data_IF_761913507657
#
_entry.id   IF_761913507657
#
_cell.length_a   1.000
_cell.length_b   1.000
_cell.length_c   1.000
_cell.angle_alpha   90.00
_cell.angle_beta   90.00
_cell.angle_gamma   90.00
#
_symmetry.space_group_name_H-M   'P 1'
#
loop_
_entity.id
_entity.type
_entity.pdbx_description
1 polymer ?
#
# COMPACT_ATOMS: atom_id res chain seq x y z
N UNK A 1 -20.74 -17.17 -47.12
CA UNK A 1 -20.56 -16.06 -48.59
C UNK A 1 -19.62 -14.92 -48.46
N UNK A 2 -18.51 -15.02 -49.12
CA UNK A 2 -17.50 -13.95 -48.73
C UNK A 2 -17.76 -12.59 -49.62
N UNK A 3 -17.07 -11.33 -48.73
CA UNK A 3 -16.61 -10.31 -49.58
C UNK A 3 -16.54 -9.62 -48.51
N UNK A 4 -14.94 -9.08 -48.29
CA UNK A 4 -14.41 -8.60 -49.33
C UNK A 4 -13.69 -7.10 -49.03
N UNK A 5 -12.43 -6.84 -48.43
CA UNK A 5 -11.99 -5.91 -48.97
C UNK A 5 -10.18 -6.12 -48.05
N UNK A 6 -9.36 -5.89 -49.25
CA UNK A 6 -7.79 -5.93 -49.48
C UNK A 6 -7.40 -4.62 -48.57
N UNK A 7 -5.73 -4.84 -47.89
CA UNK A 7 -4.66 -4.72 -48.10
C UNK A 7 -3.85 -3.78 -48.88
N UNK A 8 -3.20 -2.78 -47.98
CA UNK A 8 -2.05 -2.63 -48.40
C UNK A 8 -1.47 -1.20 -47.81
N UNK A 9 -0.22 -1.01 -47.16
CA UNK A 9 0.65 -0.55 -47.18
C UNK A 9 2.15 -1.10 -46.59
N UNK A 10 3.15 -0.68 -47.58
CA UNK A 10 3.99 -1.49 -48.28
C UNK A 10 5.65 -1.23 -47.35
N UNK A 11 6.46 -2.21 -46.98
CA UNK A 11 7.55 -2.47 -47.18
C UNK A 11 8.43 -1.23 -47.96
N UNK A 12 9.73 -0.37 -47.50
CA UNK A 12 10.79 -0.11 -48.43
C UNK A 12 11.82 -0.23 -47.26
N UNK A 13 12.84 -0.72 -47.86
CA UNK A 13 14.85 -1.40 -47.73
C UNK A 13 15.72 -0.28 -48.18
N UNK A 14 16.23 -0.46 -46.83
CA UNK A 14 17.88 0.61 -47.56
C UNK A 14 18.54 1.26 -48.12
N UNK A 15 20.06 1.93 -47.51
CA UNK A 15 20.54 2.55 -48.65
C UNK A 15 21.72 3.14 -48.01
N UNK A 16 23.48 1.94 -47.09
CA UNK A 16 24.41 2.76 -47.15
C UNK A 16 24.81 2.88 -48.36
N UNK A 17 25.94 3.68 -48.37
CA UNK A 17 27.13 4.00 -49.36
C UNK A 17 28.30 4.52 -48.80
N UNK A 18 29.96 4.33 -48.83
CA UNK A 18 31.04 5.42 -48.66
C UNK A 18 31.43 5.77 -49.55
N UNK A 19 32.76 6.60 -48.99
CA UNK A 19 33.97 6.85 -49.62
C UNK A 19 33.81 8.24 -49.78
N UNK A 20 34.83 9.35 -49.63
CA UNK A 20 36.54 9.16 -49.08
C UNK A 20 37.35 10.49 -49.16
N UNK A 21 39.13 10.23 -49.02
CA UNK A 21 39.62 11.13 -48.30
C UNK A 21 40.30 12.36 -49.05
N UNK A 22 40.74 13.54 -48.33
CA UNK A 22 41.75 14.37 -47.98
C UNK A 22 42.03 15.62 -47.40
N UNK A 23 42.83 16.29 -47.17
CA UNK A 23 43.92 15.79 -46.41
C UNK A 23 44.25 17.62 -45.41
N UNK A 24 45.44 17.21 -44.78
CA UNK A 24 46.62 18.79 -44.85
C UNK A 24 45.91 19.12 -43.45
N UNK A 25 46.90 20.29 -42.53
CA UNK A 25 47.16 19.97 -41.02
C UNK A 25 46.85 21.10 -40.42
N UNK A 26 46.88 21.39 -39.21
CA UNK A 26 47.22 22.47 -38.54
C UNK A 26 48.05 22.02 -37.30
N UNK A 27 49.19 22.37 -36.61
CA UNK A 27 50.16 21.79 -35.75
C UNK A 27 48.78 22.49 -34.29
N UNK A 28 49.36 22.21 -32.86
CA UNK A 28 49.51 22.76 -32.00
C UNK A 28 49.29 22.25 -30.37
N UNK A 29 49.91 22.05 -29.53
CA UNK A 29 49.89 21.60 -28.64
C UNK A 29 49.60 20.31 -27.92
N UNK A 30 50.26 19.14 -27.69
CA UNK A 30 49.92 18.14 -26.50
C UNK A 30 49.80 18.99 -25.49
N UNK A 31 48.60 18.64 -24.61
CA UNK A 31 48.05 18.88 -23.59
C UNK A 31 47.72 17.16 -23.46
N UNK A 32 48.36 16.36 -23.02
CA UNK A 32 47.30 14.92 -22.64
C UNK A 32 46.82 15.33 -21.11
N UNK A 33 45.52 15.57 -21.15
CA UNK A 33 44.44 15.44 -20.27
C UNK A 33 43.85 13.81 -20.17
N UNK A 34 44.28 12.87 -19.39
CA UNK A 34 43.84 11.94 -18.83
C UNK A 34 42.13 12.23 -18.63
N UNK A 35 41.35 11.83 -19.33
CA UNK A 35 40.07 12.19 -18.77
C UNK A 35 40.28 11.39 -17.12
N UNK A 36 40.13 11.87 -15.85
CA UNK A 36 39.78 10.85 -14.81
C UNK A 36 38.07 11.04 -15.27
N UNK A 37 38.26 9.96 -15.49
CA UNK A 37 36.21 9.34 -15.27
C UNK A 37 36.84 9.26 -14.10
N UNK A 38 36.00 10.35 -13.25
CA UNK A 38 35.98 10.29 -11.67
C UNK A 38 34.68 9.47 -12.26
N UNK A 39 34.78 7.99 -11.51
CA UNK A 39 33.40 7.39 -11.24
C UNK A 39 33.18 7.81 -10.19
N UNK A 40 32.30 8.77 -10.01
CA UNK A 40 31.43 9.46 -9.33
C UNK A 40 30.68 7.77 -8.53
N UNK A 41 30.95 7.33 -7.73
CA UNK A 41 29.89 6.81 -6.99
C UNK A 41 29.24 6.99 -6.54
N UNK A 42 28.11 7.55 -7.04
CA UNK A 42 26.70 7.82 -6.32
C UNK A 42 26.45 6.68 -5.14
N UNK A 43 27.50 7.09 -4.10
CA UNK A 43 26.81 6.44 -2.63
C UNK A 43 25.35 6.00 -3.29
N UNK A 44 24.78 5.06 -2.97
CA UNK A 44 23.28 4.33 -2.89
C UNK A 44 23.14 4.77 -1.28
N UNK A 45 22.82 6.10 -1.22
CA UNK A 45 23.01 6.16 0.09
C UNK A 45 21.26 6.44 0.14
N UNK A 46 21.10 5.21 1.37
CA UNK A 46 19.40 5.14 1.48
C UNK A 46 19.04 6.30 1.97
N UNK A 47 17.99 6.21 1.44
CA UNK A 47 17.49 7.62 1.18
C UNK A 47 15.93 7.47 2.24
N UNK A 48 15.80 7.53 3.44
CA UNK A 48 14.20 7.48 4.40
C UNK A 48 12.99 8.05 3.76
N UNK A 49 12.33 7.77 3.93
CA UNK A 49 11.07 8.26 3.58
C UNK A 49 10.40 9.52 4.39
N UNK A 50 10.35 10.18 3.57
CA UNK A 50 9.87 11.56 4.22
C UNK A 50 8.28 11.61 3.82
N UNK A 51 7.71 11.82 5.78
CA UNK A 51 6.40 11.53 5.62
C UNK A 51 5.91 13.07 6.21
N UNK A 52 4.59 13.54 5.30
CA UNK A 52 3.63 14.97 5.55
C UNK A 52 4.02 15.22 7.58
N UNK A 53 3.95 16.30 7.70
CA UNK A 53 3.88 16.47 9.31
C UNK A 53 4.65 15.48 10.52
N UNK A 54 5.64 14.97 9.34
CA UNK A 54 6.31 13.85 10.43
C UNK A 54 5.47 12.67 10.88
N UNK A 55 4.21 12.39 10.36
CA UNK A 55 3.50 11.40 10.87
C UNK A 55 2.52 11.24 11.91
N UNK A 56 2.37 13.11 12.11
CA UNK A 56 1.45 13.41 13.16
C UNK A 56 0.19 13.82 12.79
N UNK A 57 -1.23 13.39 12.69
CA UNK A 57 -2.32 13.55 12.39
C UNK A 57 -2.94 14.71 13.09
N UNK A 58 -2.12 15.44 14.22
CA UNK A 58 -2.90 16.21 14.63
C UNK A 58 -2.34 17.54 13.95
N UNK A 59 -1.08 17.39 13.70
CA UNK A 59 -0.43 18.96 12.74
C UNK A 59 -0.85 18.67 11.56
N UNK A 60 -1.00 17.72 10.80
CA UNK A 60 -2.08 17.87 9.00
C UNK A 60 -3.20 18.80 9.92
N UNK A 61 -4.28 18.05 10.73
CA UNK A 61 -5.46 18.74 11.24
C UNK A 61 -5.52 18.39 12.90
N UNK A 62 -6.44 19.41 13.88
CA UNK A 62 -6.37 19.04 14.47
C UNK A 62 -7.76 18.63 14.81
N UNK A 63 -8.01 18.16 15.71
CA UNK A 63 -9.07 16.88 16.10
C UNK A 63 -10.48 19.08 16.19
N UNK A 64 -10.10 19.47 16.91
CA UNK A 64 -10.95 21.00 16.88
C UNK A 64 -11.47 21.38 15.64
N UNK A 65 -10.30 21.29 14.76
CA UNK A 65 -10.49 21.93 13.24
C UNK A 65 -11.71 21.05 12.47
N UNK A 66 -11.10 19.59 12.66
CA UNK A 66 -12.00 18.52 12.11
C UNK A 66 -13.19 18.93 12.28
N UNK A 67 -13.76 18.82 13.92
CA UNK A 67 -14.93 19.13 14.49
C UNK A 67 -15.94 20.19 13.84
N UNK A 68 -15.34 21.46 13.88
CA UNK A 68 -15.76 22.54 13.64
C UNK A 68 -16.07 22.30 12.05
N UNK A 69 -15.71 22.06 11.15
CA UNK A 69 -15.72 21.36 9.36
C UNK A 69 -16.67 20.52 9.24
N UNK A 70 -17.01 19.46 10.35
CA UNK A 70 -18.38 18.22 10.48
C UNK A 70 -19.13 18.73 10.85
N UNK A 71 -18.94 19.88 12.06
CA UNK A 71 -20.13 19.98 13.29
C UNK A 71 -20.50 19.49 14.06
N UNK A 72 -19.49 18.74 14.79
CA UNK A 72 -19.76 18.31 16.33
C UNK A 72 -18.03 17.72 16.28
N UNK A 73 -18.03 17.29 17.60
CA UNK A 73 -16.49 16.68 18.49
C UNK A 73 -16.18 15.12 17.78
N UNK A 74 -15.31 15.66 17.23
CA UNK A 74 -14.22 14.17 16.82
C UNK A 74 -12.77 14.33 17.69
N UNK A 75 -12.45 12.79 17.53
CA UNK A 75 -11.35 13.18 17.94
C UNK A 75 -10.52 11.96 16.65
N UNK A 76 -8.80 12.29 16.53
CA UNK A 76 -8.20 11.62 15.98
C UNK A 76 -8.68 9.89 15.99
N UNK A 77 -9.31 8.94 14.80
CA UNK A 77 -9.15 7.38 15.40
C UNK A 77 -7.81 7.32 15.36
N UNK A 78 -7.12 6.59 15.99
CA UNK A 78 -5.96 5.62 16.46
C UNK A 78 -5.55 5.07 15.12
N UNK A 79 -4.97 5.79 14.11
CA UNK A 79 -4.05 5.01 13.25
C UNK A 79 -3.36 3.44 14.17
N UNK A 80 -4.10 2.69 14.59
CA UNK A 80 -3.67 1.54 14.85
C UNK A 80 -2.47 0.60 14.52
N UNK A 81 -1.55 1.54 14.51
CA UNK A 81 -0.44 0.06 14.03
C UNK A 81 -0.84 -1.09 15.17
N UNK A 82 -1.73 -1.94 14.37
CA UNK A 82 -2.28 -3.06 15.68
C UNK A 82 -2.25 -4.04 14.83
N UNK A 83 -1.70 -4.84 15.08
CA UNK A 83 -1.64 -6.36 14.78
C UNK A 83 -2.46 -7.30 15.00
N UNK A 84 -3.91 -6.59 15.07
CA UNK A 84 -4.97 -7.58 14.93
C UNK A 84 -5.83 -7.25 13.85
N UNK A 85 -5.78 -6.05 13.35
CA UNK A 85 -6.91 -5.94 12.16
C UNK A 85 -6.09 -6.37 10.71
N UNK A 86 -7.76 -6.20 10.21
CA UNK A 86 -7.36 -6.69 8.93
C UNK A 86 -6.13 -6.37 7.92
N UNK A 87 -5.63 -5.24 8.32
CA UNK A 87 -4.25 -4.66 7.60
C UNK A 87 -3.45 -4.46 8.76
N UNK A 88 -2.87 -5.41 9.03
CA UNK A 88 -1.69 -5.16 10.33
C UNK A 88 -1.12 -4.20 10.11
N UNK A 89 -0.40 -2.94 11.06
CA UNK A 89 0.66 -1.89 10.69
C UNK A 89 0.28 -1.29 9.39
N UNK A 90 -1.04 -1.08 8.82
CA UNK A 90 -0.65 -0.48 8.10
C UNK A 90 -0.48 1.34 7.48
N UNK A 91 -0.61 1.77 8.84
CA UNK A 91 0.20 3.20 8.87
C UNK A 91 1.82 3.31 8.25
N UNK A 92 2.35 1.95 9.64
CA UNK A 92 3.97 1.91 9.06
C UNK A 92 4.01 1.38 7.89
N UNK A 93 3.71 0.91 7.37
CA UNK A 93 3.44 0.09 5.30
C UNK A 93 3.22 1.40 4.97
N UNK A 94 2.52 1.98 5.12
CA UNK A 94 2.64 3.70 4.24
C UNK A 94 2.94 4.68 4.52
N UNK A 95 3.88 4.43 5.51
CA UNK A 95 4.73 5.53 6.23
C UNK A 95 6.12 4.69 5.06
N UNK A 96 6.43 3.91 4.92
CA UNK A 96 7.51 3.74 4.03
C UNK A 96 7.54 4.27 2.01
N UNK A 97 6.20 4.69 1.90
CA UNK A 97 5.94 4.90 0.78
C UNK A 97 5.47 6.61 0.69
N UNK A 98 6.04 7.19 2.07
CA UNK A 98 6.15 8.58 2.80
C UNK A 98 4.67 8.67 2.72
N UNK A 99 3.83 7.71 2.86
CA UNK A 99 1.97 8.29 2.82
C UNK A 99 1.77 8.91 4.37
N UNK A 100 0.50 9.60 4.90
CA UNK A 100 0.11 9.44 6.00
C UNK A 100 -1.07 9.57 5.71
N UNK A 101 -1.82 8.64 6.71
CA UNK A 101 -3.64 8.41 6.53
C UNK A 101 -4.04 8.83 7.62
N UNK A 102 -4.51 9.79 7.68
CA UNK A 102 -5.16 10.19 9.14
C UNK A 102 -7.06 10.31 9.19
N UNK A 103 -7.79 9.66 10.33
CA UNK A 103 -9.19 9.42 10.40
C UNK A 103 -9.20 9.93 11.25
N UNK A 104 -10.68 11.18 11.67
CA UNK A 104 -11.26 11.42 12.83
C UNK A 104 -12.42 10.80 12.61
N UNK A 105 -13.15 10.36 14.11
CA UNK A 105 -14.50 10.07 13.92
C UNK A 105 -14.93 10.54 15.30
N UNK A 106 -16.46 10.51 15.43
CA UNK A 106 -17.06 11.01 16.48
C UNK A 106 -18.43 11.55 16.08
N UNK A 107 -19.17 12.07 16.58
CA UNK A 107 -20.77 13.05 17.07
C UNK A 107 -20.57 13.66 15.44
N UNK A 108 -19.62 14.60 15.28
CA UNK A 108 -19.64 15.28 13.57
C UNK A 108 -19.82 14.19 12.60
N UNK A 109 -19.53 12.80 12.75
CA UNK A 109 -19.10 12.06 11.30
C UNK A 109 -17.56 11.95 11.64
N UNK A 110 -17.48 11.13 10.21
CA UNK A 110 -15.83 11.05 9.59
C UNK A 110 -15.34 11.63 8.77
N UNK A 111 -14.03 12.26 9.13
CA UNK A 111 -13.41 12.81 7.87
C UNK A 111 -12.21 11.99 7.57
N UNK A 112 -11.48 11.74 6.60
CA UNK A 112 -10.00 10.98 6.37
C UNK A 112 -9.58 12.09 5.40
N UNK A 113 -7.91 12.16 5.51
CA UNK A 113 -7.24 12.95 4.84
C UNK A 113 -5.69 11.84 4.89
N UNK A 114 -5.68 12.07 2.96
CA UNK A 114 -4.53 10.77 3.14
C UNK A 114 -3.20 11.87 2.43
N UNK A 115 -1.96 11.40 2.72
CA UNK A 115 -1.26 12.69 1.81
C UNK A 115 -0.30 11.54 1.38
N UNK A 116 0.25 11.58 -0.06
CA UNK A 116 1.65 10.49 -0.33
C UNK A 116 2.08 10.75 -1.41
N UNK A 117 3.83 11.07 -1.50
CA UNK A 117 4.06 11.38 -2.80
C UNK A 117 3.62 11.44 -4.31
N UNK A 118 3.87 12.72 -5.10
CA UNK A 118 2.47 12.51 -6.57
C UNK A 118 3.15 11.40 -7.40
N UNK A 119 4.13 11.24 -7.11
CA UNK A 119 4.68 9.86 -8.34
C UNK A 119 4.67 8.69 -7.71
N UNK A 120 4.26 8.34 -6.51
CA UNK A 120 4.04 6.81 -5.98
C UNK A 120 2.44 6.75 -6.60
N UNK A 121 1.56 8.05 -6.71
CA UNK A 121 0.27 7.60 -6.65
C UNK A 121 -0.34 6.83 -8.08
N UNK A 122 -0.96 5.95 -8.27
CA UNK A 122 -1.43 5.38 -9.52
C UNK A 122 -2.13 6.55 -10.81
N UNK A 123 -1.99 6.74 -12.23
CA UNK A 123 -2.65 8.14 -12.54
C UNK A 123 -4.12 7.70 -12.74
N UNK A 124 -4.73 6.43 -12.66
CA UNK A 124 -6.07 6.09 -12.11
C UNK A 124 -6.63 6.61 -11.11
N UNK A 125 -6.02 6.24 -9.93
CA UNK A 125 -6.16 6.95 -8.65
C UNK A 125 -6.25 8.64 -8.61
N UNK A 126 -5.48 9.20 -8.84
CA UNK A 126 -4.85 10.70 -9.23
C UNK A 126 -6.43 11.44 -10.26
N UNK A 127 -6.37 10.46 -11.71
CA UNK A 127 -7.50 11.02 -12.27
C UNK A 127 -8.77 11.12 -11.37
N UNK A 128 -9.39 10.04 -11.33
CA UNK A 128 -10.93 9.93 -10.65
C UNK A 128 -11.30 10.79 -9.39
N UNK A 129 -9.95 10.74 -8.82
CA UNK A 129 -10.14 12.21 -7.31
C UNK A 129 -10.01 13.56 -7.42
N UNK A 130 -9.62 13.98 -8.73
CA UNK A 130 -9.22 15.27 -9.33
C UNK A 130 -10.37 16.19 -9.13
N UNK A 131 -11.55 15.71 -9.37
CA UNK A 131 -13.06 16.65 -9.17
C UNK A 131 -13.59 15.66 -7.64
N UNK A 132 -14.63 16.47 -7.69
CA UNK A 132 -15.45 16.04 -6.23
C UNK A 132 -15.73 14.77 -6.65
N UNK A 133 -15.53 13.58 -5.89
CA UNK A 133 -16.62 12.51 -6.40
C UNK A 133 -17.45 12.05 -4.99
N UNK A 134 -18.22 11.22 -4.94
CA UNK A 134 -19.17 10.45 -3.95
C UNK A 134 -18.62 9.00 -4.73
N UNK A 135 -17.99 8.41 -3.76
CA UNK A 135 -17.26 6.87 -4.26
C UNK A 135 -18.45 5.91 -3.46
N UNK A 136 -18.79 5.21 -3.79
CA UNK A 136 -19.74 3.89 -3.39
C UNK A 136 -19.07 3.28 -2.49
N UNK A 137 -18.17 3.39 -1.90
CA UNK A 137 -17.28 3.17 -0.74
C UNK A 137 -17.71 4.07 0.30
N UNK A 138 -19.19 4.73 0.33
CA UNK A 138 -19.55 5.39 1.31
C UNK A 138 -18.62 6.56 1.97
N UNK A 139 -17.77 6.67 1.07
CA UNK A 139 -17.01 8.64 1.01
C UNK A 139 -17.26 9.25 0.18
N UNK A 140 -17.28 10.84 0.26
CA UNK A 140 -16.95 11.80 -0.64
C UNK A 140 -15.65 12.53 -0.59
N UNK A 141 -14.99 12.73 -1.72
CA UNK A 141 -13.82 12.95 -1.80
C UNK A 141 -13.01 13.83 -2.68
N UNK A 142 -12.32 14.43 -2.77
CA UNK A 142 -11.62 14.97 -4.15
C UNK A 142 -9.98 15.35 -3.28
N UNK A 143 -9.06 14.90 -3.97
CA UNK A 143 -7.73 15.27 -4.41
C UNK A 143 -6.95 16.30 -5.22
N UNK A 144 -5.87 16.92 -4.32
CA UNK A 144 -5.18 18.45 -5.28
C UNK A 144 -3.64 17.51 -4.78
N UNK A 145 -2.92 17.85 -5.78
CA UNK A 145 -1.62 18.36 -5.44
C UNK A 145 -0.70 19.51 -4.46
N UNK A 146 0.06 19.35 -4.17
CA UNK A 146 0.62 20.39 -3.30
C UNK A 146 2.34 20.29 -2.83
N UNK A 147 3.17 21.11 -3.30
CA UNK A 147 4.74 20.98 -3.15
C UNK A 147 5.03 19.59 -3.19
N UNK A 148 4.79 18.89 -4.41
CA UNK A 148 4.47 17.54 -5.16
C UNK A 148 4.34 16.14 -4.00
N UNK A 149 3.60 16.93 -2.91
CA UNK A 149 2.35 15.65 -2.59
C UNK A 149 1.38 15.88 -3.09
N UNK A 150 0.49 14.81 -3.50
CA UNK A 150 -0.95 14.17 -3.59
C UNK A 150 -2.15 14.32 -2.03
N UNK A 151 -2.64 14.98 -1.94
CA UNK A 151 -3.14 15.40 -0.92
C UNK A 151 -5.16 14.81 -1.62
N UNK A 152 -5.36 14.21 -0.51
CA UNK A 152 -6.86 13.31 -0.76
C UNK A 152 -7.68 13.61 0.74
N UNK A 153 -8.87 14.47 0.71
CA UNK A 153 -9.67 14.56 1.71
C UNK A 153 -10.97 14.16 1.51
N UNK A 154 -11.73 13.56 2.16
CA UNK A 154 -12.93 12.33 2.30
C UNK A 154 -13.21 12.95 3.47
N UNK A 155 -14.93 12.75 3.43
CA UNK A 155 -16.04 13.28 4.26
C UNK A 155 -16.99 11.46 4.08
N UNK A 156 -17.30 10.75 5.00
CA UNK A 156 -17.95 9.94 4.80
C UNK A 156 -19.58 10.09 4.89
N UNK A 157 -20.29 9.53 3.99
CA UNK A 157 -21.59 9.43 3.56
C UNK A 157 -22.42 9.01 4.72
N UNK A 158 -23.52 9.66 5.00
CA UNK A 158 -24.62 9.21 5.99
C UNK A 158 -25.14 7.68 5.73
N UNK A 159 -25.21 7.39 4.72
CA UNK A 159 -25.76 5.88 4.42
C UNK A 159 -24.91 5.82 2.72
N UNK A 160 -24.47 4.40 2.60
CA UNK A 160 -24.13 3.75 1.30
C UNK A 160 -24.82 3.26 0.46
N UNK A 161 -26.42 2.93 0.93
CA UNK A 161 -27.40 2.68 0.21
C UNK A 161 -28.11 3.13 -0.54
N UNK A 162 -27.96 4.60 -1.10
CA UNK A 162 -28.51 5.61 -1.73
C UNK A 162 -27.85 6.40 -2.02
N UNK A 163 -27.68 7.24 -3.33
CA UNK A 163 -26.70 8.49 -3.56
C UNK A 163 -27.22 9.49 -2.97
N UNK A 164 -26.22 10.68 -2.57
CA UNK A 164 -26.76 11.54 -1.52
C UNK A 164 -27.40 12.64 -2.88
N UNK A 165 -28.65 13.31 -1.87
CA UNK A 165 -29.41 14.35 -2.46
C UNK A 165 -28.66 15.37 -2.98
N UNK A 166 -28.88 16.31 -4.00
CA UNK A 166 -27.78 17.37 -4.03
C UNK A 166 -27.46 18.64 -2.84
N UNK A 167 -28.76 18.42 -2.21
CA UNK A 167 -28.15 19.32 -0.83
C UNK A 167 -26.98 18.77 -0.16
N UNK A 168 -26.70 17.03 0.15
CA UNK A 168 -25.95 16.34 0.30
C UNK A 168 -24.51 16.41 -0.08
N UNK A 169 -24.63 16.51 -1.31
CA UNK A 169 -23.77 16.25 -1.92
C UNK A 169 -23.69 18.08 -2.32
N UNK A 170 -23.50 18.62 -1.84
CA UNK A 170 -22.80 20.42 -1.80
C UNK A 170 -22.72 20.66 -0.75
N UNK A 171 -23.06 20.36 1.25
CA UNK A 171 -22.63 19.97 2.11
C UNK A 171 -21.23 18.87 2.23
N UNK A 172 -21.26 17.93 1.68
CA UNK A 172 -20.00 17.34 1.62
C UNK A 172 -19.00 17.85 1.09
N UNK A 173 -19.09 18.41 -0.28
CA UNK A 173 -18.33 19.41 -0.90
C UNK A 173 -17.58 20.25 -0.31
N UNK A 174 -17.92 21.03 0.49
CA UNK A 174 -17.53 22.48 1.28
C UNK A 174 -16.93 21.59 2.25
N UNK A 175 -17.24 20.40 3.07
CA UNK A 175 -16.24 19.81 3.96
C UNK A 175 -15.12 19.42 3.64
N UNK A 176 -15.10 19.11 2.20
CA UNK A 176 -13.87 18.24 1.35
C UNK A 176 -12.98 19.58 1.13
N UNK A 177 -13.69 20.39 0.67
CA UNK A 177 -12.77 21.97 0.31
C UNK A 177 -12.41 22.51 1.35
N UNK A 178 -13.21 22.32 2.67
CA UNK A 178 -12.43 23.21 3.93
C UNK A 178 -11.50 22.15 4.64
N UNK A 179 -12.00 20.87 4.36
CA UNK A 179 -10.41 20.25 4.75
C UNK A 179 -9.18 19.82 4.22
N UNK A 180 -9.17 20.24 2.52
CA UNK A 180 -8.04 20.47 1.76
C UNK A 180 -7.09 22.00 2.25
N UNK A 181 -8.30 23.02 2.06
CA UNK A 181 -7.51 24.31 2.26
C UNK A 181 -6.93 24.35 3.40
N UNK A 182 -7.32 23.96 4.86
CA UNK A 182 -6.63 23.96 6.32
C UNK A 182 -5.12 22.79 5.91
N UNK A 183 -4.99 21.94 5.38
CA UNK A 183 -4.19 20.72 5.15
C UNK A 183 -3.09 21.74 4.16
N UNK A 184 -3.64 22.45 2.85
CA UNK A 184 -2.39 23.05 1.99
C UNK A 184 -2.07 24.27 2.36
N UNK A 185 -2.72 24.63 3.50
CA UNK A 185 -2.61 26.22 4.40
C UNK A 185 -1.40 25.79 5.49
N UNK A 186 -0.51 24.58 5.46
CA UNK A 186 0.49 24.72 6.34
C UNK A 186 1.81 24.61 5.85
N UNK A 187 2.91 24.77 6.35
CA UNK A 187 4.20 25.17 6.10
C UNK A 187 4.37 24.09 4.46
N UNK A 188 5.05 24.69 3.69
CA UNK A 188 5.47 24.15 2.81
C UNK A 188 6.25 22.79 3.24
N UNK A 189 7.69 23.11 4.12
CA UNK A 189 8.49 22.11 4.76
C UNK A 189 7.14 20.95 5.61
N UNK A 190 6.37 20.90 6.10
CA UNK A 190 5.55 20.52 6.62
C UNK A 190 4.71 18.81 5.74
N UNK A 191 4.73 20.01 4.83
CA UNK A 191 3.86 19.10 3.65
C UNK A 191 4.68 18.22 2.81
N UNK A 192 5.79 18.17 2.99
CA UNK A 192 6.88 17.49 1.82
C UNK A 192 6.66 16.31 1.95
N UNK A 193 6.30 14.95 0.90
CA UNK A 193 6.36 13.79 0.55
C UNK A 193 7.31 13.41 0.21
N UNK A 194 8.01 12.37 0.68
CA UNK A 194 8.73 11.36 -0.57
C UNK A 194 9.37 9.40 0.04
N UNK A 195 8.69 8.92 -0.46
CA UNK A 195 9.10 7.68 -0.42
C UNK A 195 10.49 6.98 -0.24
N UNK A 196 10.67 5.91 1.02
CA UNK A 196 11.89 5.87 0.92
C UNK A 196 12.56 4.96 -0.14
N UNK A 197 14.36 4.92 -0.52
CA UNK A 197 14.34 3.85 -1.59
C UNK A 197 14.38 2.88 -1.23
N UNK A 198 13.97 2.17 -2.07
CA UNK A 198 13.89 0.35 -1.82
C UNK A 198 15.05 0.25 -1.74
N UNK A 199 15.21 -0.67 -0.24
CA UNK A 199 16.24 -1.35 -0.16
C UNK A 199 17.04 -2.42 -0.30
N UNK A 200 17.97 -2.84 -0.64
CA UNK A 200 18.65 -4.57 -1.35
C UNK A 200 17.92 -5.57 -0.06
N UNK A 201 17.12 -6.51 -0.22
CA UNK A 201 16.71 -7.60 0.95
C UNK A 201 14.56 -7.34 0.80
N UNK A 202 14.30 -6.65 0.52
CA UNK A 202 12.77 -6.31 0.90
C UNK A 202 12.20 -6.93 -0.83
N UNK A 203 11.64 -8.11 -0.05
CA UNK A 203 10.68 -9.17 -1.07
C UNK A 203 10.23 -8.12 -1.71
N UNK A 204 10.18 -8.66 -3.55
CA UNK A 204 9.18 -8.12 -4.21
C UNK A 204 8.09 -9.07 -4.01
N UNK A 205 6.80 -8.12 -3.80
CA UNK A 205 5.32 -8.75 -3.71
C UNK A 205 5.18 -9.75 -4.73
N UNK A 206 4.86 -11.12 -5.21
CA UNK A 206 4.21 -11.82 -6.32
C UNK A 206 2.73 -11.51 -6.26
N UNK A 207 2.06 -11.67 -7.60
CA UNK A 207 0.43 -11.88 -7.27
C UNK A 207 -0.25 -12.82 -6.29
N UNK A 208 -1.49 -12.91 -5.58
CA UNK A 208 -1.85 -13.79 -4.81
C UNK A 208 -1.87 -15.74 -5.46
N UNK A 209 -2.39 -15.24 -6.76
CA UNK A 209 -2.13 -16.32 -7.58
C UNK A 209 -0.76 -17.29 -7.71
N UNK A 210 0.28 -16.21 -7.32
CA UNK A 210 1.85 -17.03 -6.82
C UNK A 210 1.53 -18.07 -5.98
N UNK A 211 0.86 -17.94 -4.73
CA UNK A 211 0.28 -18.77 -3.41
C UNK A 211 -0.44 -19.82 -3.24
N UNK A 212 -1.37 -19.86 -4.32
CA UNK A 212 -2.82 -20.44 -4.23
C UNK A 212 -2.35 -21.79 -3.96
N UNK A 213 -1.25 -22.63 -4.71
CA UNK A 213 -0.77 -23.63 -4.66
C UNK A 213 -0.15 -24.37 -3.47
N UNK A 214 0.85 -23.13 -2.75
CA UNK A 214 1.80 -23.32 -1.43
C UNK A 214 0.52 -23.16 -0.48
N UNK A 215 -0.31 -21.98 -0.09
CA UNK A 215 -1.10 -22.00 0.70
C UNK A 215 -1.91 -23.53 1.15
N UNK A 216 -2.71 -23.99 -0.26
CA UNK A 216 -3.76 -24.93 -0.06
C UNK A 216 -3.14 -26.30 0.24
N UNK A 217 -1.63 -27.03 -0.16
CA UNK A 217 -1.03 -27.66 0.26
C UNK A 217 -0.57 -27.73 2.30
N UNK A 218 0.09 -26.47 2.39
CA UNK A 218 -0.04 -26.35 3.83
C UNK A 218 -0.93 -26.20 4.89
N UNK A 219 -2.27 -25.37 4.17
CA UNK A 219 -3.51 -26.42 4.55
C UNK A 219 -4.14 -27.39 5.19
N UNK A 220 -3.01 -28.23 4.29
CA UNK A 220 -3.14 -29.47 4.05
C UNK A 220 -5.05 -30.11 3.35
N UNK A 221 -5.38 -29.26 2.14
CA UNK A 221 -6.27 -28.86 1.28
C UNK A 221 -5.23 -29.45 0.02
N UNK A 222 -6.64 -30.10 -0.71
CA UNK A 222 -6.20 -30.01 -2.60
C UNK A 222 -6.42 -29.32 -3.19
N UNK A 223 -7.48 -28.07 -3.03
CA UNK A 223 -7.69 -26.47 -3.26
C UNK A 223 -8.61 -25.96 -2.50
N UNK A 224 -8.03 -24.41 -2.25
CA UNK A 224 -9.05 -23.34 -1.71
C UNK A 224 -9.48 -22.67 -2.89
N UNK A 225 -10.99 -22.19 -2.00
CA UNK A 225 -11.59 -20.98 -3.19
C UNK A 225 -10.70 -19.58 -3.07
N UNK A 226 -10.52 -18.77 -3.88
CA UNK A 226 -9.37 -17.70 -3.83
C UNK A 226 -10.95 -16.55 -3.38
N UNK A 227 -10.10 -15.91 -2.41
CA UNK A 227 -11.29 -14.66 -2.02
C UNK A 227 -11.24 -14.81 -0.85
N UNK A 228 -12.29 -14.00 -0.47
CA UNK A 228 -12.74 -14.00 1.38
C UNK A 228 -14.28 -14.29 1.21
N UNK A 229 -14.67 -14.76 2.15
CA UNK A 229 -15.95 -15.44 2.71
C UNK A 229 -16.97 -14.05 3.26
N UNK A 230 -16.57 -12.35 2.40
CA UNK A 230 -17.24 -11.76 3.60
C UNK A 230 -16.84 -9.98 2.50
N UNK A 231 -17.73 -9.38 3.34
CA UNK A 231 -17.62 -7.86 2.64
C UNK A 231 -16.35 -7.29 3.31
N UNK A 232 -15.98 -7.76 4.33
CA UNK A 232 -14.56 -7.11 5.05
C UNK A 232 -13.00 -7.48 4.40
N UNK A 233 -13.20 -6.87 3.11
CA UNK A 233 -12.09 -6.85 2.73
C UNK A 233 -11.12 -5.56 2.83
N UNK A 234 -9.42 -5.53 2.60
CA UNK A 234 -8.83 -4.43 2.25
C UNK A 234 -9.49 -3.77 1.21
N UNK A 235 -9.61 -2.38 1.64
CA UNK A 235 -9.83 -1.31 -0.03
C UNK A 235 -9.83 -0.39 0.34
N UNK A 236 -10.11 0.56 -0.46
CA UNK A 236 -9.94 2.52 -0.47
C UNK A 236 -8.73 2.93 -0.98
N UNK A 237 -8.91 4.13 -1.33
CA UNK A 237 -7.34 4.35 -2.38
C UNK A 237 -6.06 4.70 -1.13
N UNK A 238 -5.44 4.65 0.33
CA UNK A 238 -4.51 4.06 0.28
C UNK A 238 -3.88 2.71 0.66
N UNK A 239 -5.19 1.58 0.69
CA UNK A 239 -4.96 0.53 0.62
C UNK A 239 -4.65 0.54 -1.23
N UNK A 240 -5.21 1.16 -2.04
CA UNK A 240 -4.66 0.49 -4.02
C UNK A 240 -3.35 1.75 -4.04
N UNK A 241 -2.80 2.34 -3.09
CA UNK A 241 -1.65 3.19 -3.71
C UNK A 241 -0.56 2.57 -2.33
N UNK A 242 -0.85 1.65 -1.17
CA UNK A 242 -0.01 0.74 -1.07
C UNK A 242 0.42 -0.75 -1.61
N UNK A 243 -0.33 -1.33 -2.18
CA UNK A 243 -0.38 -2.59 -3.07
C UNK A 243 0.33 -1.86 -4.51
N UNK A 244 -0.25 -0.30 -4.86
CA UNK A 244 0.70 -0.44 -6.48
C UNK A 244 2.13 -0.04 -5.71
N UNK A 245 2.57 0.63 -4.67
CA UNK A 245 4.07 0.79 -4.10
C UNK A 245 4.34 -0.59 -3.56
N UNK A 246 4.02 -1.63 -4.26
CA UNK A 246 4.53 -2.50 -3.50
C UNK A 246 5.19 -2.67 -2.31
N UNK A 247 4.47 -2.04 -0.93
CA UNK A 247 4.95 -2.30 0.21
C UNK A 247 3.45 -2.86 1.32
N UNK A 248 2.66 -3.21 0.27
CA UNK A 248 1.87 -4.26 0.98
C UNK A 248 0.97 -5.23 0.09
N UNK A 249 0.51 -6.37 0.44
CA UNK A 249 -0.54 -7.09 -0.35
C UNK A 249 -1.39 -8.01 0.70
N UNK A 250 -2.52 -8.26 0.18
CA UNK A 250 -3.40 -9.12 1.50
C UNK A 250 -4.03 -9.97 0.01
N UNK A 251 -4.12 -11.62 0.75
CA UNK A 251 -4.58 -12.74 -0.44
C UNK A 251 -5.18 -13.43 0.59
N UNK A 252 -6.12 -13.87 0.37
CA UNK A 252 -7.26 -14.83 1.00
C UNK A 252 -7.71 -15.94 0.09
N UNK A 253 -8.22 -16.85 0.88
CA UNK A 253 -8.53 -18.31 0.37
C UNK A 253 -9.18 -18.63 1.74
N UNK A 254 -10.44 -19.47 0.55
CA UNK A 254 -11.18 -20.47 1.71
C UNK A 254 -12.02 -21.60 1.23
N UNK A 255 -12.18 -22.20 2.66
CA UNK A 255 -13.31 -23.70 2.26
C UNK A 255 -14.14 -23.69 3.08
N UNK A 256 -15.15 -24.53 2.46
CA UNK A 256 -16.45 -25.29 3.65
C UNK A 256 -15.87 -26.58 3.73
N UNK A 257 -15.31 -27.02 4.65
CA UNK A 257 -15.00 -28.30 5.03
C UNK A 257 -16.88 -29.31 5.29
N UNK A 258 -16.66 -30.50 5.94
CA UNK A 258 -17.50 -31.39 6.90
C UNK A 258 -18.65 -30.46 7.52
N UNK A 259 -19.59 -30.51 8.10
CA UNK A 259 -20.73 -29.51 8.63
C UNK A 259 -20.06 -28.44 8.66
N UNK A 260 -19.88 -27.55 7.47
CA UNK A 260 -19.75 -26.44 7.32
C UNK A 260 -18.47 -25.90 8.06
N UNK A 261 -17.36 -26.49 8.61
CA UNK A 261 -16.47 -26.18 9.22
C UNK A 261 -15.89 -24.90 8.36
N UNK A 262 -15.50 -23.83 8.39
CA UNK A 262 -14.82 -23.40 7.99
C UNK A 262 -13.07 -23.14 7.81
N UNK A 263 -12.25 -23.38 6.61
CA UNK A 263 -10.68 -22.71 6.58
C UNK A 263 -10.82 -21.63 6.06
N UNK A 264 -10.44 -20.74 6.35
CA UNK A 264 -9.75 -19.45 6.03
C UNK A 264 -8.67 -19.53 6.25
N UNK A 265 -7.78 -18.60 5.60
CA UNK A 265 -6.94 -18.26 5.62
C UNK A 265 -6.29 -16.58 4.65
N UNK A 266 -5.61 -15.85 4.99
CA UNK A 266 -4.75 -14.71 5.33
C UNK A 266 -4.00 -13.82 5.14
N UNK A 267 -3.39 -13.96 3.93
CA UNK A 267 -1.84 -13.46 4.46
C UNK A 267 -1.56 -11.99 3.75
N UNK A 268 -0.82 -11.12 4.97
CA UNK A 268 -0.13 -9.93 4.58
C UNK A 268 1.16 -9.98 4.34
N UNK A 269 1.91 -9.52 3.29
CA UNK A 269 2.47 -9.17 2.84
C UNK A 269 3.07 -8.04 2.64
N UNK A 270 4.41 -7.64 3.91
CA UNK A 270 4.92 -6.68 4.37
C UNK A 270 6.36 -6.32 4.03
N UNK A 271 6.75 -6.02 2.89
CA UNK A 271 8.33 -5.92 2.93
C UNK A 271 8.93 -4.47 3.50
N UNK A 272 9.83 -4.84 4.20
CA UNK A 272 10.55 -3.43 4.94
C UNK A 272 9.96 -3.00 6.32
N UNK A 273 9.09 -3.55 7.17
CA UNK A 273 8.13 -3.42 8.03
C UNK A 273 9.23 -4.37 9.32
N UNK A 274 9.75 -4.86 8.99
CA UNK A 274 10.61 -5.44 10.05
C UNK A 274 10.54 -6.21 10.92
N UNK A 275 10.55 -6.48 12.83
CA UNK A 275 9.96 -6.67 13.90
C UNK A 275 9.05 -5.83 14.23
N UNK A 276 7.65 -6.21 14.80
CA UNK A 276 7.03 -6.03 15.43
C UNK A 276 7.54 -5.22 16.84
N UNK A 277 7.09 -3.88 16.88
CA UNK A 277 7.79 -3.13 18.79
C UNK A 277 7.51 -3.76 19.70
N UNK A 278 8.02 -4.06 20.68
CA UNK A 278 7.71 -4.47 22.18
C UNK A 278 6.28 -4.46 22.53
N UNK A 279 5.79 -2.62 22.03
CA UNK A 279 4.04 -1.67 22.56
C UNK A 279 3.31 -2.74 21.84
N UNK A 280 3.20 -3.04 20.78
CA UNK A 280 2.77 -3.26 19.86
C UNK A 280 2.16 -5.37 20.20
N UNK A 281 3.37 -5.55 19.86
CA UNK A 281 3.28 -7.10 20.68
C UNK A 281 3.18 -7.15 22.04
N UNK A 282 3.31 -6.44 22.87
CA UNK A 282 2.17 -6.45 24.29
C UNK A 282 0.57 -6.05 24.17
N UNK A 283 0.22 -5.30 23.10
CA UNK A 283 -0.66 -4.58 23.13
C UNK A 283 -2.30 -6.12 22.24
N UNK A 284 -1.11 -6.77 21.54
CA UNK A 284 -2.31 -7.64 20.95
C UNK A 284 -1.75 -8.93 21.20
N UNK A 285 -0.90 -8.81 22.95
CA UNK A 285 -0.92 -10.26 23.85
C UNK A 285 -0.13 -11.40 22.75
N UNK A 286 0.86 -10.78 21.89
CA UNK A 286 1.47 -11.77 21.26
C UNK A 286 2.36 -12.87 21.61
N UNK A 287 2.67 -13.76 21.99
CA UNK A 287 3.62 -14.42 22.45
C UNK A 287 4.22 -15.43 21.31
N UNK A 288 5.84 -15.78 21.30
CA UNK A 288 6.75 -15.91 20.54
C UNK A 288 6.35 -17.07 20.07
N UNK A 289 6.19 -17.54 18.86
CA UNK A 289 6.25 -18.94 18.00
C UNK A 289 7.51 -19.34 17.24
N UNK A 290 7.30 -20.48 16.40
CA UNK A 290 8.39 -21.22 15.87
C UNK A 290 7.99 -21.11 14.35
N UNK A 291 8.36 -20.23 13.01
CA UNK A 291 8.06 -20.79 12.00
C UNK A 291 9.81 -20.95 11.57
N UNK A 292 9.31 -21.87 10.45
CA UNK A 292 10.63 -21.85 9.96
C UNK A 292 11.16 -21.10 8.90
N UNK A 293 12.17 -20.82 8.43
CA UNK A 293 13.13 -19.40 8.14
C UNK A 293 13.10 -17.96 8.46
N UNK A 294 12.31 -17.99 9.33
CA UNK A 294 12.05 -16.63 9.76
C UNK A 294 12.96 -16.28 11.05
N UNK A 295 13.59 -15.25 11.11
CA UNK A 295 14.23 -14.78 12.28
C UNK A 295 13.59 -14.07 13.76
N UNK A 296 12.11 -13.81 13.74
CA UNK A 296 11.33 -13.73 14.40
C UNK A 296 10.37 -14.08 14.67
N UNK A 297 9.05 -14.97 14.99
CA UNK A 297 7.88 -15.20 15.25
C UNK A 297 6.89 -14.91 16.10
N UNK A 298 5.85 -14.75 15.83
CA UNK A 298 5.24 -13.93 17.21
C UNK A 298 3.16 -14.90 16.67
N UNK A 299 2.45 -15.52 17.93
CA UNK A 299 1.50 -16.13 17.77
C UNK A 299 0.92 -15.30 18.68
N UNK A 300 -0.61 -14.61 17.65
CA UNK A 300 -1.45 -13.80 18.52
C UNK A 300 -2.81 -13.88 18.33
N UNK A 301 -3.27 -15.13 19.52
CA UNK A 301 -4.08 -15.30 20.19
C UNK A 301 -5.55 -15.22 19.29
N UNK A 302 -6.67 -15.95 19.11
CA UNK A 302 -7.54 -15.93 18.79
C UNK A 302 -8.28 -15.05 19.58
N UNK A 303 -9.13 -13.18 19.02
CA UNK A 303 -10.06 -12.74 20.07
C UNK A 303 -11.40 -13.43 19.64
N UNK A 304 -12.00 -12.20 20.00
CA UNK A 304 -13.50 -12.71 20.41
C UNK A 304 -14.11 -13.26 18.73
N UNK A 305 -13.59 -12.94 17.82
CA UNK A 305 -13.45 -12.95 16.41
C UNK A 305 -13.32 -14.41 15.94
N UNK A 306 -12.65 -14.89 16.78
CA UNK A 306 -12.22 -16.55 16.48
C UNK A 306 -11.26 -17.11 15.92
N UNK A 307 -10.35 -15.62 14.45
CA UNK A 307 -9.35 -16.01 13.72
C UNK A 307 -7.92 -16.28 14.78
N UNK A 308 -7.22 -16.89 14.52
CA UNK A 308 -5.23 -16.57 15.28
C UNK A 308 -5.01 -15.93 13.80
N UNK A 309 -3.75 -15.35 14.89
CA UNK A 309 -2.82 -14.80 13.49
C UNK A 309 -1.44 -15.48 13.78
N UNK A 310 -0.43 -15.60 13.17
CA UNK A 310 1.01 -15.70 12.97
C UNK A 310 1.59 -14.66 12.11
N UNK A 311 2.18 -13.83 12.96
CA UNK A 311 3.29 -13.08 12.20
C UNK A 311 5.26 -13.38 12.53
N UNK A 312 5.17 -13.80 11.23
CA UNK A 312 6.51 -14.18 10.62
C UNK A 312 7.77 -12.86 10.39
N UNK A 313 9.09 -12.94 10.76
CA UNK A 313 9.70 -11.96 10.06
C UNK A 313 10.94 -12.65 9.38
N UNK A 314 11.46 -11.83 8.22
CA UNK A 314 12.84 -12.22 7.58
C UNK A 314 13.42 -10.99 7.10
N UNK A 315 14.49 -10.94 7.93
CA UNK A 315 15.33 -9.58 7.94
C UNK A 315 14.34 -8.48 8.23
N UNK A 316 14.06 -7.70 7.17
CA UNK A 316 13.15 -6.39 7.23
C UNK A 316 11.76 -6.65 6.81
N UNK A 317 11.32 -7.81 6.63
CA UNK A 317 10.15 -8.45 6.04
C UNK A 317 8.93 -9.09 6.97
N UNK A 318 8.16 -8.87 7.00
CA UNK A 318 6.78 -9.44 7.31
C UNK A 318 5.76 -9.65 6.82
N UNK A 319 5.69 -11.13 7.13
CA UNK A 319 4.47 -11.94 6.73
C UNK A 319 3.41 -12.09 8.04
N UNK A 320 2.21 -11.67 7.73
CA UNK A 320 0.87 -12.29 9.11
C UNK A 320 0.81 -12.80 7.48
N UNK A 321 0.03 -14.49 8.76
CA UNK A 321 -0.78 -15.32 8.57
C UNK A 321 -2.00 -15.31 9.55
N UNK A 322 -3.23 -15.26 8.82
CA UNK A 322 -4.53 -14.84 10.11
C UNK A 322 -5.86 -15.96 9.13
N UNK A 323 -5.87 -16.82 10.06
CA UNK A 323 -7.34 -17.48 9.72
C UNK A 323 -7.68 -18.95 10.65
N UNK A 324 -8.68 -19.35 10.34
CA UNK A 324 -9.06 -20.71 11.06
C UNK A 324 -8.98 -21.98 10.23
N UNK A 325 -8.34 -23.15 10.44
CA UNK A 325 -8.20 -23.90 9.98
C UNK A 325 -8.98 -25.10 10.39
N UNK A 326 -10.20 -25.15 10.28
CA UNK A 326 -11.14 -26.01 10.58
C UNK A 326 -10.82 -26.82 11.41
N UNK A 327 -11.00 -28.36 10.94
CA UNK A 327 -10.62 -29.94 11.74
C UNK A 327 -9.00 -30.17 11.35
N UNK A 328 -8.61 -29.34 10.52
CA UNK A 328 -7.02 -29.72 10.11
C UNK A 328 -5.67 -29.85 10.72
N UNK A 329 -4.90 -31.08 10.73
CA UNK A 329 -4.30 -31.44 11.42
C UNK A 329 -2.92 -30.23 11.39
N UNK A 330 -2.93 -30.03 10.11
CA UNK A 330 -2.09 -28.42 10.21
C UNK A 330 -2.11 -26.94 11.29
N UNK A 331 -1.21 -26.62 11.05
CA UNK A 331 -1.37 -24.80 12.05
C UNK A 331 -1.07 -23.83 11.09
N UNK A 332 -1.54 -22.89 11.30
CA UNK A 332 -1.14 -21.53 10.45
C UNK A 332 0.35 -21.05 10.43
N UNK A 333 1.25 -21.93 11.82
CA UNK A 333 2.48 -21.96 11.35
C UNK A 333 3.79 -22.42 10.38
N UNK A 334 2.85 -23.61 10.38
CA UNK A 334 3.10 -24.18 8.76
C UNK A 334 3.00 -24.12 7.54
N UNK A 335 1.66 -22.80 7.06
CA UNK A 335 1.45 -22.15 5.93
C UNK A 335 2.64 -21.11 5.82
N UNK A 336 2.83 -20.26 7.52
CA UNK A 336 3.70 -19.20 7.58
C UNK A 336 5.02 -19.93 6.73
N UNK A 337 5.58 -20.62 7.39
CA UNK A 337 6.87 -21.21 6.74
C UNK A 337 6.84 -21.97 5.47
N UNK A 338 5.63 -22.27 4.98
CA UNK A 338 5.85 -22.53 3.17
C UNK A 338 5.93 -21.23 2.72
N UNK A 339 5.35 -20.16 3.09
CA UNK A 339 4.69 -18.96 2.22
C UNK A 339 6.50 -18.38 2.44
N UNK A 340 6.62 -18.18 3.72
CA UNK A 340 8.32 -17.44 4.00
C UNK A 340 8.94 -18.44 2.93
N UNK A 341 9.53 -19.35 3.01
CA UNK A 341 10.42 -20.09 1.68
C UNK A 341 10.00 -19.67 0.27
N UNK A 342 8.93 -19.62 0.65
CA UNK A 342 8.53 -19.51 -1.30
C UNK A 342 9.30 -17.41 -1.57
N UNK A 343 9.08 -16.77 -0.53
CA UNK A 343 8.80 -15.20 -0.55
C UNK A 343 10.87 -15.30 -0.68
N UNK A 344 11.58 -16.33 0.66
CA UNK A 344 12.70 -15.95 0.60
C UNK A 344 13.93 -16.58 -0.93
N UNK A 345 12.91 -17.24 -1.63
CA UNK A 345 13.39 -17.97 -2.27
C UNK A 345 13.51 -17.15 -4.16
N UNK A 346 13.29 -15.69 -4.10
CA UNK A 346 13.26 -15.20 -5.24
C UNK A 346 14.00 -13.86 -5.32
#
# INVERSE_FOLDING_TARGET
MANGMRVGVETMILGVLLTGCAGGPVAGTSVSATPDVSTSSASDQETPALIPFGGDCARALSASDVGRILGGTVAVSPSADDLTAVEPDRAASQALIGGLVCTWTGAGGTAMVELFPEDIVPADIADRLTSFTCLGSGYCSRAEGAQGTWINASVAQRSIAADPTETERREREQKVTALLAVVRSADPADLRSRAASREPGRWMIPPCSAFDATVAHAAGQSALTVGFPGDAIPSGTAWEIAVAGGVEQWCSWYAYGEANALTLIELSVQPGLGTPTPDQLASAGAVPASVGGASAAFAIPSGAEGNARIVAVSGENRLSVTGVLGSAATSLADVATAVLAQLDAR
#
